data_IF_086622178469
#
_entry.id   IF_086622178469
#
_cell.length_a   1.000
_cell.length_b   1.000
_cell.length_c   1.000
_cell.angle_alpha   90.00
_cell.angle_beta   90.00
_cell.angle_gamma   90.00
#
_symmetry.space_group_name_H-M   'P 1'
#
loop_
_entity.id
_entity.type
_entity.pdbx_description
1 polymer ?
#
# COMPACT_ATOMS: atom_id res chain seq x y z
N UNK A 1 -63.80 -21.90 -62.78
CA UNK A 1 -63.12 -20.94 -62.62
C UNK A 1 -63.01 -21.07 -61.44
N UNK A 2 -61.85 -22.02 -60.33
CA UNK A 2 -61.69 -21.65 -59.50
C UNK A 2 -61.04 -20.88 -58.13
N UNK A 3 -61.18 -20.20 -57.57
CA UNK A 3 -60.44 -19.37 -56.46
C UNK A 3 -59.44 -20.17 -55.59
N UNK A 4 -58.25 -19.93 -55.66
CA UNK A 4 -57.31 -21.08 -54.40
C UNK A 4 -57.66 -19.72 -53.89
N UNK A 5 -57.90 -19.82 -52.25
CA UNK A 5 -57.48 -19.41 -50.84
C UNK A 5 -56.18 -19.80 -50.61
N UNK A 6 -55.08 -18.96 -50.41
CA UNK A 6 -53.77 -19.12 -49.74
C UNK A 6 -54.44 -18.76 -48.50
N UNK A 7 -54.32 -19.82 -47.29
CA UNK A 7 -54.22 -19.59 -46.17
C UNK A 7 -52.43 -19.34 -45.50
N UNK A 8 -52.27 -18.35 -45.01
CA UNK A 8 -51.51 -17.89 -44.03
C UNK A 8 -51.41 -18.20 -42.99
N UNK A 9 -50.50 -19.56 -43.06
CA UNK A 9 -50.20 -19.62 -41.08
C UNK A 9 -49.44 -18.91 -40.66
N UNK A 10 -50.05 -17.69 -39.73
CA UNK A 10 -48.73 -17.13 -38.88
C UNK A 10 -48.81 -18.43 -37.51
N UNK A 11 -47.25 -19.09 -37.78
CA UNK A 11 -46.79 -19.22 -36.69
C UNK A 11 -46.47 -18.03 -35.58
N UNK A 12 -46.99 -17.87 -34.43
CA UNK A 12 -46.48 -17.08 -33.52
C UNK A 12 -45.39 -17.78 -32.98
N UNK A 13 -44.23 -17.58 -32.79
CA UNK A 13 -43.25 -18.21 -32.17
C UNK A 13 -43.11 -17.92 -31.13
N UNK A 14 -43.60 -18.19 -29.99
CA UNK A 14 -43.42 -17.28 -28.43
C UNK A 14 -41.86 -17.66 -28.29
N UNK A 15 -41.20 -16.29 -28.41
CA UNK A 15 -40.20 -15.75 -27.63
C UNK A 15 -40.27 -16.13 -26.58
N UNK A 16 -40.14 -17.36 -25.89
CA UNK A 16 -39.97 -17.55 -24.36
C UNK A 16 -38.53 -16.52 -24.13
N UNK A 17 -38.52 -15.67 -23.89
CA UNK A 17 -37.05 -14.78 -23.42
C UNK A 17 -36.66 -15.61 -22.25
N UNK A 18 -36.00 -15.92 -22.32
CA UNK A 18 -35.55 -16.97 -20.53
C UNK A 18 -35.00 -15.24 -20.16
N UNK A 19 -36.25 -15.12 -18.93
CA UNK A 19 -36.06 -14.08 -17.97
C UNK A 19 -35.05 -14.23 -16.89
N UNK A 20 -34.10 -15.87 -16.98
CA UNK A 20 -33.75 -16.40 -16.56
C UNK A 20 -31.80 -16.12 -16.94
N UNK A 21 -31.33 -14.98 -16.65
CA UNK A 21 -29.91 -14.45 -17.18
C UNK A 21 -29.69 -12.54 -16.42
N UNK A 22 -30.61 -12.50 -15.61
CA UNK A 22 -30.30 -11.32 -15.24
C UNK A 22 -30.78 -11.36 -13.49
N UNK A 23 -30.17 -12.36 -12.72
CA UNK A 23 -29.68 -12.38 -11.30
C UNK A 23 -27.97 -11.69 -12.00
N UNK A 24 -28.00 -10.83 -11.60
CA UNK A 24 -26.83 -10.03 -11.26
C UNK A 24 -26.20 -10.67 -10.75
N UNK A 25 -24.82 -11.74 -11.57
CA UNK A 25 -24.20 -12.11 -10.25
C UNK A 25 -23.57 -11.27 -9.20
N UNK A 26 -24.43 -12.04 -7.76
CA UNK A 26 -24.29 -11.05 -7.01
C UNK A 26 -22.09 -11.22 -6.72
N UNK A 27 -22.08 -9.74 -7.08
CA UNK A 27 -20.27 -9.91 -7.18
C UNK A 27 -19.83 -10.59 -6.33
N UNK A 28 -19.15 -11.79 -6.89
CA UNK A 28 -18.43 -12.66 -6.29
C UNK A 28 -17.77 -12.07 -5.14
N UNK A 29 -17.68 -12.46 -3.04
CA UNK A 29 -16.90 -11.71 -2.62
C UNK A 29 -15.92 -12.35 -2.54
N UNK A 30 -14.94 -11.38 -3.35
CA UNK A 30 -13.80 -11.41 -3.64
C UNK A 30 -12.83 -12.16 -1.77
N UNK A 31 -12.16 -12.71 -2.30
CA UNK A 31 -10.65 -12.88 -1.10
C UNK A 31 -9.96 -12.01 -0.53
N UNK A 32 -9.82 -11.98 0.72
CA UNK A 32 -9.06 -10.54 1.13
C UNK A 32 -7.85 -11.09 2.06
N UNK A 33 -6.41 -10.93 1.60
CA UNK A 33 -5.32 -11.02 2.38
C UNK A 33 -4.98 -10.43 3.41
N UNK A 34 -5.03 -10.26 4.43
CA UNK A 34 -4.42 -8.86 5.26
C UNK A 34 -2.94 -9.09 5.60
N UNK A 35 -2.67 -8.16 5.37
CA UNK A 35 -1.09 -7.52 6.11
C UNK A 35 -0.87 -7.06 7.11
N UNK A 36 0.06 -7.28 7.84
CA UNK A 36 -0.04 -6.48 9.48
C UNK A 36 1.31 -5.60 9.59
N UNK A 37 1.14 -4.69 10.44
CA UNK A 37 2.41 -3.50 10.38
C UNK A 37 3.53 -4.08 11.50
N UNK A 38 4.29 -3.02 11.14
CA UNK A 38 5.67 -3.38 12.48
C UNK A 38 5.27 -3.59 14.12
N UNK A 39 5.67 -4.73 14.39
CA UNK A 39 5.81 -5.03 15.43
C UNK A 39 4.28 -5.92 15.97
N UNK A 40 3.13 -6.03 14.51
CA UNK A 40 2.31 -6.75 14.01
C UNK A 40 2.82 -8.34 13.99
N UNK A 41 1.16 -9.09 14.21
CA UNK A 41 0.67 -9.74 14.20
C UNK A 41 -0.48 -10.46 13.64
N UNK A 42 -0.75 -11.55 12.65
CA UNK A 42 -2.61 -12.07 11.86
C UNK A 42 -3.61 -11.49 12.49
N UNK A 43 -3.43 -11.42 14.07
CA UNK A 43 -4.34 -11.04 15.05
C UNK A 43 -4.65 -9.58 14.88
N UNK A 44 -3.89 -8.53 14.90
CA UNK A 44 -4.37 -7.16 14.34
C UNK A 44 -5.34 -7.10 13.70
N UNK A 45 -5.73 -7.50 12.70
CA UNK A 45 -6.67 -7.23 11.81
C UNK A 45 -8.10 -8.44 12.17
N UNK A 46 -8.37 -8.77 13.57
CA UNK A 46 -9.44 -9.40 13.82
C UNK A 46 -10.90 -9.29 14.04
N UNK A 47 -10.78 -7.69 13.90
CA UNK A 47 -12.37 -7.31 13.97
C UNK A 47 -12.73 -7.19 12.45
N UNK A 48 -12.04 -7.21 11.73
CA UNK A 48 -12.05 -6.96 9.90
C UNK A 48 -12.29 -8.50 9.75
N UNK A 49 -11.47 -9.28 10.25
CA UNK A 49 -11.78 -10.74 10.08
C UNK A 49 -12.63 -10.93 10.54
N UNK A 50 -13.58 -10.88 11.30
CA UNK A 50 -14.88 -11.28 11.84
C UNK A 50 -16.15 -10.42 10.93
N UNK A 51 -15.82 -9.37 11.19
CA UNK A 51 -16.87 -8.47 10.03
C UNK A 51 -16.89 -9.30 8.33
N UNK A 52 -15.77 -9.88 7.81
CA UNK A 52 -15.90 -10.10 6.77
C UNK A 52 -16.17 -11.83 6.48
N UNK A 53 -16.00 -12.76 7.46
CA UNK A 53 -16.17 -13.62 8.05
C UNK A 53 -17.48 -14.24 8.05
N UNK A 54 -18.41 -13.14 8.86
CA UNK A 54 -19.85 -13.21 8.97
C UNK A 54 -20.70 -13.41 7.92
N UNK A 55 -20.16 -12.27 6.85
CA UNK A 55 -20.84 -12.59 5.43
C UNK A 55 -20.34 -13.29 4.31
N UNK A 56 -19.24 -14.17 4.89
CA UNK A 56 -19.25 -16.20 3.92
C UNK A 56 -18.28 -15.31 3.28
N UNK A 57 -17.10 -14.42 3.56
CA UNK A 57 -15.71 -14.16 2.63
C UNK A 57 -14.80 -14.76 3.17
N UNK A 58 -14.07 -15.01 2.40
CA UNK A 58 -12.79 -15.41 2.55
C UNK A 58 -11.55 -14.81 3.23
N UNK A 59 -11.16 -14.80 4.04
CA UNK A 59 -10.24 -13.90 4.93
C UNK A 59 -9.23 -14.52 5.08
N UNK A 60 -8.04 -14.47 4.91
CA UNK A 60 -6.45 -14.57 5.45
C UNK A 60 -5.39 -13.68 6.27
N UNK A 61 -5.04 -13.69 7.06
CA UNK A 61 -4.27 -12.88 7.89
C UNK A 61 -3.23 -13.84 7.62
N UNK A 62 -2.16 -13.07 6.80
CA UNK A 62 -1.44 -13.45 6.54
C UNK A 62 -0.25 -13.78 7.87
N UNK A 63 1.20 -14.03 8.46
CA UNK A 63 1.71 -14.29 9.44
C UNK A 63 2.96 -14.54 9.17
N UNK A 64 3.34 -13.92 7.86
CA UNK A 64 4.84 -13.97 7.42
C UNK A 64 5.61 -13.15 8.37
N UNK A 65 6.79 -13.24 8.94
CA UNK A 65 7.37 -12.35 9.98
C UNK A 65 6.73 -11.56 11.02
N UNK A 66 6.26 -11.74 11.61
CA UNK A 66 5.08 -11.70 13.30
C UNK A 66 6.00 -11.14 14.53
N UNK A 67 5.78 -10.07 14.84
CA UNK A 67 6.58 -9.60 16.07
C UNK A 67 7.58 -8.90 15.92
N UNK A 68 8.56 -9.57 16.47
CA UNK A 68 9.82 -8.54 16.62
C UNK A 68 10.26 -9.01 15.12
N UNK A 69 10.21 -10.32 14.57
CA UNK A 69 10.72 -10.49 13.36
C UNK A 69 10.60 -9.28 11.82
N UNK A 70 9.24 -8.95 12.08
CA UNK A 70 8.85 -7.91 11.34
C UNK A 70 9.55 -6.26 11.24
N UNK A 71 10.71 -6.13 12.73
CA UNK A 71 11.69 -4.91 12.65
C UNK A 71 12.84 -5.69 12.35
N UNK A 72 12.96 -6.30 12.50
CA UNK A 72 14.37 -7.35 12.62
C UNK A 72 14.67 -7.70 11.40
N UNK A 73 13.85 -7.87 10.10
CA UNK A 73 14.17 -8.60 8.85
C UNK A 73 14.04 -7.54 7.55
N UNK A 74 14.52 -7.19 6.92
CA UNK A 74 14.69 -6.16 6.16
C UNK A 74 13.14 -6.57 4.97
N UNK A 75 13.01 -5.52 4.65
CA UNK A 75 11.32 -5.20 3.93
C UNK A 75 11.48 -6.38 2.50
N UNK A 76 12.67 -6.44 1.81
CA UNK A 76 12.69 -7.27 0.81
C UNK A 76 12.54 -8.41 1.15
N UNK A 77 13.13 -8.86 2.06
CA UNK A 77 12.90 -10.35 2.56
C UNK A 77 11.79 -10.65 2.86
N UNK A 78 10.99 -10.19 3.79
CA UNK A 78 9.42 -9.58 4.22
C UNK A 78 8.50 -10.17 2.87
N UNK A 79 8.43 -9.04 1.70
CA UNK A 79 8.43 -9.34 0.59
C UNK A 79 8.52 -10.80 0.01
N UNK A 80 9.36 -11.46 0.42
CA UNK A 80 9.69 -12.86 -0.29
C UNK A 80 8.80 -14.03 0.60
N UNK A 81 8.79 -13.49 2.17
CA UNK A 81 8.13 -14.25 2.96
C UNK A 81 6.53 -14.16 2.34
N UNK A 82 6.36 -13.50 2.69
CA UNK A 82 4.53 -13.10 2.23
C UNK A 82 4.42 -13.88 0.88
N UNK A 83 4.54 -13.45 -0.33
CA UNK A 83 4.95 -14.52 -1.63
C UNK A 83 4.55 -15.72 -1.55
N UNK A 84 5.54 -16.19 -1.05
CA UNK A 84 6.06 -17.47 -0.89
C UNK A 84 4.53 -17.95 -0.10
N UNK A 85 3.91 -17.44 1.18
CA UNK A 85 3.01 -17.16 1.45
C UNK A 85 1.79 -17.64 0.99
N UNK A 86 1.41 -16.89 0.33
CA UNK A 86 0.40 -16.17 -0.69
C UNK A 86 0.18 -17.51 -1.73
N UNK A 87 1.51 -17.01 -2.88
CA UNK A 87 1.07 -18.67 -3.60
C UNK A 87 1.09 -19.86 -3.24
N UNK A 88 1.62 -20.06 -1.70
CA UNK A 88 0.93 -21.48 -0.86
C UNK A 88 -0.56 -21.75 -0.81
N UNK A 89 -0.96 -20.51 -0.51
CA UNK A 89 -2.86 -20.55 -0.43
C UNK A 89 -2.99 -20.99 -1.48
N UNK A 90 -2.88 -19.70 -2.39
CA UNK A 90 -3.41 -19.95 -3.63
C UNK A 90 -3.46 -20.79 -4.74
N UNK A 91 -2.34 -21.71 -4.90
CA UNK A 91 -2.22 -22.93 -4.97
C UNK A 91 -2.75 -24.25 -5.01
N UNK A 92 -3.11 -24.03 -3.43
CA UNK A 92 -4.15 -25.36 -2.67
C UNK A 92 -5.44 -25.27 -3.36
N UNK A 93 -6.00 -24.04 -3.40
CA UNK A 93 -7.18 -23.60 -3.76
C UNK A 93 -7.25 -22.70 -4.70
N UNK A 94 -7.06 -22.73 -6.18
CA UNK A 94 -7.38 -21.97 -7.36
C UNK A 94 -8.71 -21.78 -7.51
N UNK A 95 -9.80 -22.17 -7.21
CA UNK A 95 -10.56 -21.98 -7.48
C UNK A 95 -11.22 -20.48 -6.55
N UNK A 96 -11.01 -20.75 -5.34
CA UNK A 96 -11.49 -19.78 -4.75
C UNK A 96 -10.90 -18.15 -5.37
N UNK A 97 -9.60 -18.15 -5.73
CA UNK A 97 -8.83 -17.44 -5.99
C UNK A 97 -8.43 -16.98 -7.42
N UNK A 98 -9.89 -17.48 -7.99
CA UNK A 98 -9.56 -17.30 -10.05
C UNK A 98 -10.44 -16.55 -10.91
N UNK A 99 -10.94 -15.81 -10.02
CA UNK A 99 -11.68 -14.18 -10.04
C UNK A 99 -10.91 -12.95 -9.86
N UNK A 100 -9.35 -13.44 -8.78
CA UNK A 100 -8.58 -12.47 -7.78
C UNK A 100 -8.72 -11.95 -6.92
N UNK A 101 -8.25 -11.44 -5.92
CA UNK A 101 -8.43 -11.13 -4.31
C UNK A 101 -8.07 -9.42 -4.00
N UNK A 102 -8.05 -9.33 -3.18
CA UNK A 102 -7.39 -7.96 -2.18
C UNK A 102 -6.70 -7.77 -1.55
N UNK A 103 -5.58 -7.19 -1.29
CA UNK A 103 -5.17 -7.05 0.02
C UNK A 103 -5.34 -5.70 0.77
N UNK A 104 -5.32 -5.93 2.15
CA UNK A 104 -5.60 -5.10 2.90
C UNK A 104 -4.74 -4.66 4.36
N UNK A 105 -4.25 -3.69 4.23
CA UNK A 105 -2.89 -3.61 4.81
C UNK A 105 -2.49 -2.63 5.77
N UNK A 106 -1.76 -2.83 6.63
CA UNK A 106 -2.03 -1.66 7.80
C UNK A 106 -0.43 -1.79 8.37
N UNK A 107 -0.05 0.02 7.94
CA UNK A 107 1.04 0.67 8.88
C UNK A 107 2.14 -0.21 7.65
N UNK A 108 3.47 -0.34 8.22
CA UNK A 108 4.41 -1.50 7.17
C UNK A 108 4.09 -2.38 6.89
N UNK A 109 2.42 -3.19 7.03
CA UNK A 109 1.90 -3.88 5.76
C UNK A 109 1.79 -3.54 4.66
N UNK A 110 1.96 -2.17 4.51
CA UNK A 110 1.43 -1.77 3.51
C UNK A 110 2.53 -2.20 2.25
N UNK A 111 3.78 -1.25 2.79
CA UNK A 111 5.11 -1.82 2.51
C UNK A 111 4.95 -3.31 1.86
N UNK A 112 4.98 -3.82 2.98
CA UNK A 112 5.10 -5.39 2.27
C UNK A 112 4.53 -5.73 1.17
N UNK A 113 3.18 -5.66 1.40
CA UNK A 113 1.85 -5.60 0.81
C UNK A 113 2.06 -4.73 -1.14
N UNK A 114 2.71 -3.82 -1.39
CA UNK A 114 2.82 -3.13 -2.60
C UNK A 114 4.57 -3.43 -2.58
N UNK A 115 5.35 -4.35 -2.15
CA UNK A 115 6.14 -5.32 -2.73
C UNK A 115 6.11 -6.62 -3.13
N UNK A 116 5.12 -7.14 -2.61
CA UNK A 116 4.28 -8.35 -3.53
C UNK A 116 3.95 -7.86 -4.80
N UNK A 117 2.70 -7.19 -4.87
CA UNK A 117 2.31 -6.55 -5.84
C UNK A 117 3.19 -6.23 -6.97
N UNK A 118 4.69 -5.64 -6.83
CA UNK A 118 5.73 -5.65 -7.41
C UNK A 118 6.53 -6.30 -7.99
N UNK A 119 6.76 -8.04 -6.86
CA UNK A 119 7.79 -8.57 -7.34
C UNK A 119 7.23 -9.70 -7.41
N UNK A 120 5.70 -10.23 -7.47
CA UNK A 120 4.82 -10.78 -7.07
C UNK A 120 4.62 -11.39 -8.74
N UNK A 121 5.07 -11.84 -9.76
CA UNK A 121 4.56 -12.47 -11.77
C UNK A 121 3.25 -13.14 -11.37
N UNK A 122 2.69 -12.73 -12.16
CA UNK A 122 1.51 -13.38 -12.30
C UNK A 122 0.31 -13.06 -11.11
N UNK A 123 0.56 -12.51 -10.40
CA UNK A 123 -0.60 -12.28 -9.26
C UNK A 123 -1.87 -11.63 -9.89
N UNK A 124 -3.23 -12.06 -9.02
CA UNK A 124 -4.17 -11.62 -9.44
C UNK A 124 -4.64 -10.54 -8.49
N UNK A 125 -4.55 -9.76 -7.97
CA UNK A 125 -4.42 -8.81 -6.92
C UNK A 125 -5.28 -7.47 -7.93
N UNK A 126 -6.85 -7.36 -7.55
CA UNK A 126 -7.26 -6.41 -7.98
C UNK A 126 -7.44 -5.09 -7.39
N UNK A 127 -7.54 -5.13 -5.99
CA UNK A 127 -7.46 -4.04 -5.23
C UNK A 127 -6.31 -3.86 -4.14
N UNK A 128 -5.64 -2.77 -4.15
CA UNK A 128 -5.62 -2.56 -2.97
C UNK A 128 -5.77 -1.59 -2.00
N UNK A 129 -5.94 -1.91 -0.45
CA UNK A 129 -6.32 -0.89 0.54
C UNK A 129 -5.61 -0.62 1.36
N UNK A 130 -4.84 0.25 1.50
CA UNK A 130 -4.00 0.38 2.40
C UNK A 130 -4.24 1.84 3.03
N UNK A 131 -4.29 1.80 4.20
CA UNK A 131 -4.41 2.63 5.67
C UNK A 131 -4.01 2.51 6.75
N UNK A 132 -3.01 3.14 7.79
CA UNK A 132 -2.46 3.57 7.44
C UNK A 132 -0.91 3.51 6.75
N UNK A 133 -0.32 3.87 5.77
CA UNK A 133 0.44 3.04 5.47
C UNK A 133 2.02 3.78 5.25
N UNK A 134 2.94 3.30 6.02
CA UNK A 134 4.70 4.03 5.30
C UNK A 134 4.52 2.96 4.33
N UNK A 135 4.11 3.46 3.04
CA UNK A 135 4.64 3.18 1.82
C UNK A 135 6.11 3.91 1.74
N UNK A 136 6.23 4.96 1.85
CA UNK A 136 7.26 5.97 2.09
C UNK A 136 7.19 7.04 3.07
N UNK A 137 7.72 6.33 4.10
CA UNK A 137 8.20 7.05 4.91
C UNK A 137 9.05 7.93 5.05
N UNK A 138 8.89 9.14 4.76
CA UNK A 138 10.18 10.36 4.86
C UNK A 138 10.41 10.34 6.11
N UNK A 139 10.03 10.54 7.12
CA UNK A 139 10.76 10.62 8.63
C UNK A 139 10.16 9.81 9.44
N UNK A 140 10.78 9.54 10.85
CA UNK A 140 9.93 9.24 11.95
C UNK A 140 9.63 10.08 12.63
N UNK A 141 9.35 11.19 12.73
CA UNK A 141 9.28 12.58 14.04
C UNK A 141 9.17 11.68 15.49
N UNK A 142 9.81 10.86 16.41
CA UNK A 142 9.83 11.10 17.50
C UNK A 142 9.45 12.37 18.27
N UNK A 143 10.11 13.61 18.12
CA UNK A 143 10.41 15.25 18.12
C UNK A 143 9.03 15.67 18.28
N UNK A 144 7.83 14.50 17.49
CA UNK A 144 5.58 15.18 17.85
C UNK A 144 5.92 14.68 19.34
N UNK A 145 6.36 13.68 20.34
CA UNK A 145 6.23 13.90 21.65
C UNK A 145 7.27 14.47 22.24
N UNK A 146 8.26 15.18 21.82
CA UNK A 146 9.05 15.99 22.68
C UNK A 146 8.78 17.25 22.26
N UNK A 147 8.54 18.03 24.05
CA UNK A 147 8.75 19.36 23.80
C UNK A 147 9.58 19.81 23.11
N UNK A 148 8.91 21.31 22.48
CA UNK A 148 9.99 22.02 21.79
C UNK A 148 11.10 22.90 21.80
N UNK A 149 11.65 22.17 21.05
CA UNK A 149 13.55 22.74 20.55
C UNK A 149 13.39 22.14 19.06
N UNK A 150 13.25 23.22 18.16
CA UNK A 150 13.71 23.65 16.41
C UNK A 150 14.57 22.61 16.41
N UNK A 151 15.63 23.25 17.33
CA UNK A 151 17.13 22.82 17.34
C UNK A 151 17.61 21.25 17.12
N UNK A 152 16.89 20.78 18.33
CA UNK A 152 16.52 19.25 18.78
C UNK A 152 15.94 18.41 17.50
N UNK A 153 14.65 18.65 17.17
CA UNK A 153 14.35 17.98 16.21
C UNK A 153 14.83 18.08 14.80
N UNK A 154 15.93 19.02 14.01
CA UNK A 154 17.07 19.06 13.26
C UNK A 154 18.05 18.10 13.25
N UNK A 155 18.33 18.07 14.98
CA UNK A 155 19.62 17.36 15.15
C UNK A 155 19.66 16.00 15.07
N UNK A 156 17.96 15.80 15.32
CA UNK A 156 17.53 14.49 15.69
C UNK A 156 17.34 13.83 14.15
N UNK A 157 16.87 14.31 13.12
CA UNK A 157 16.24 14.11 12.18
C UNK A 157 17.68 14.23 11.47
N UNK A 158 18.61 14.84 11.10
CA UNK A 158 20.18 14.75 10.90
C UNK A 158 20.59 13.24 10.83
N UNK A 159 20.93 12.97 12.32
CA UNK A 159 21.45 11.47 12.80
C UNK A 159 20.70 10.70 12.45
N UNK A 160 19.38 10.56 12.15
CA UNK A 160 18.43 9.58 11.77
C UNK A 160 18.79 9.54 10.39
N UNK A 161 19.07 10.42 9.24
CA UNK A 161 19.16 10.45 8.00
C UNK A 161 20.46 10.04 7.95
N UNK A 162 21.33 10.49 8.57
CA UNK A 162 22.91 9.95 8.55
C UNK A 162 23.10 8.09 8.48
N UNK A 163 22.54 7.91 9.84
CA UNK A 163 22.04 6.61 10.18
C UNK A 163 21.73 5.63 8.72
N UNK A 164 20.47 6.06 8.76
CA UNK A 164 19.92 5.24 7.40
C UNK A 164 20.68 5.21 5.88
N UNK A 165 21.51 6.48 5.93
CA UNK A 165 22.03 6.57 4.34
C UNK A 165 23.85 6.17 4.48
N UNK A 166 23.84 5.73 5.61
CA UNK A 166 25.41 5.06 5.80
C UNK A 166 25.61 4.16 6.32
N UNK A 167 24.53 3.34 6.96
CA UNK A 167 24.39 1.77 7.86
C UNK A 167 23.97 1.00 6.81
N UNK A 168 24.68 0.21 5.72
CA UNK A 168 24.57 -0.91 5.49
C UNK A 168 24.16 -1.90 5.87
N UNK A 169 24.80 -2.25 7.39
CA UNK A 169 24.08 -3.20 8.40
C UNK A 169 22.73 -3.39 8.96
N UNK A 170 22.95 -1.96 8.91
CA UNK A 170 20.98 -1.50 9.51
C UNK A 170 20.17 -2.02 8.50
N UNK A 171 20.42 -1.56 7.21
CA UNK A 171 19.51 -1.50 6.19
C UNK A 171 19.50 -2.84 5.59
N UNK A 172 20.19 -3.74 6.30
CA UNK A 172 20.04 -5.11 5.87
C UNK A 172 19.15 -5.80 6.92
N UNK A 173 19.10 -5.61 7.99
CA UNK A 173 18.08 -5.91 9.23
C UNK A 173 17.27 -5.15 9.50
N UNK A 174 16.60 -4.36 9.21
CA UNK A 174 15.51 -3.46 9.42
C UNK A 174 14.47 -3.13 8.84
N UNK A 175 13.74 -3.48 8.86
CA UNK A 175 12.73 -3.34 8.09
C UNK A 175 12.00 -1.13 8.29
N UNK A 176 12.10 -0.48 9.48
CA UNK A 176 12.30 0.66 9.71
C UNK A 176 13.30 1.47 9.15
N UNK A 177 14.64 0.40 8.84
CA UNK A 177 15.36 1.82 7.99
C UNK A 177 15.33 1.50 6.84
N UNK A 178 14.66 0.42 6.10
CA UNK A 178 14.32 0.20 5.03
C UNK A 178 12.65 1.27 4.52
N UNK A 179 12.12 2.10 5.47
CA UNK A 179 10.94 2.87 5.04
C UNK A 179 10.90 3.98 5.48
N UNK A 180 12.40 4.69 5.35
CA UNK A 180 12.69 5.89 5.55
C UNK A 180 13.21 6.41 4.61
N UNK A 181 12.50 7.14 3.68
CA UNK A 181 12.83 8.50 2.83
C UNK A 181 13.71 9.16 3.02
N UNK A 182 15.03 9.27 2.57
CA UNK A 182 15.98 10.91 3.08
C UNK A 182 15.48 11.74 2.25
N UNK A 183 15.25 12.97 3.14
CA UNK A 183 14.87 14.28 2.02
C UNK A 183 16.25 14.75 1.88
N UNK A 184 16.62 13.90 1.02
CA UNK A 184 18.09 14.53 0.24
C UNK A 184 17.78 14.26 -1.55
N UNK A 185 18.65 15.05 -2.07
CA UNK A 185 19.34 15.05 -3.57
C UNK A 185 20.59 14.76 -4.05
N UNK A 186 20.33 14.71 -5.35
CA UNK A 186 22.25 14.71 -5.98
C UNK A 186 22.82 13.17 -5.62
N UNK A 187 24.04 13.82 -5.18
CA UNK A 187 25.05 12.86 -4.49
C UNK A 187 24.61 11.99 -3.08
N UNK A 188 24.24 13.14 -2.70
CA UNK A 188 23.96 13.09 -0.77
C UNK A 188 22.88 11.61 -0.98
N UNK A 189 21.96 11.28 -2.01
CA UNK A 189 21.31 10.59 -2.03
C UNK A 189 21.55 9.35 -2.37
N UNK A 190 22.66 9.24 -3.47
CA UNK A 190 23.31 7.78 -4.09
C UNK A 190 23.78 7.08 -3.24
N UNK A 191 24.38 6.98 -2.24
CA UNK A 191 24.76 6.03 -0.83
C UNK A 191 23.72 5.61 -0.54
N UNK A 192 22.53 5.92 0.09
CA UNK A 192 21.28 5.18 0.35
C UNK A 192 20.42 4.79 -0.77
N UNK A 193 20.90 5.23 -1.95
CA UNK A 193 20.28 4.26 -3.28
C UNK A 193 20.94 3.17 -3.35
N UNK A 194 21.93 2.81 -3.11
CA UNK A 194 22.96 2.00 -3.14
C UNK A 194 22.77 0.67 -1.81
N UNK A 195 22.41 1.13 -1.05
CA UNK A 195 22.59 0.13 0.30
C UNK A 195 21.33 -0.37 1.19
N UNK A 196 19.82 0.97 1.11
CA UNK A 196 18.48 0.48 0.74
C UNK A 196 17.81 -0.83 -0.09
N UNK A 197 17.79 -2.22 0.57
CA UNK A 197 17.10 -3.00 -0.05
C UNK A 197 16.06 -2.62 -0.84
N UNK A 198 15.06 -2.07 -0.20
CA UNK A 198 13.65 -1.87 -0.53
C UNK A 198 13.41 -0.68 -1.35
N UNK A 199 13.05 0.53 -0.95
CA UNK A 199 12.12 1.47 -1.49
C UNK A 199 13.19 1.88 -2.96
N UNK A 200 14.40 1.95 -2.84
CA UNK A 200 15.13 2.20 -4.50
C UNK A 200 14.51 1.44 -5.59
N UNK A 201 14.17 0.30 -4.90
CA UNK A 201 13.70 -0.86 -5.90
C UNK A 201 11.97 -0.94 -6.05
N UNK A 202 11.12 -0.32 -5.07
CA UNK A 202 9.88 -0.45 -5.16
C UNK A 202 9.40 1.16 -6.09
N UNK A 203 10.40 1.59 -5.61
CA UNK A 203 10.03 3.16 -6.16
C UNK A 203 10.66 3.07 -7.60
N UNK A 204 11.46 2.57 -8.62
CA UNK A 204 12.08 2.65 -9.36
C UNK A 204 13.70 3.32 -9.62
N UNK A 205 13.96 3.51 -8.12
CA UNK A 205 14.99 4.90 -8.47
C UNK A 205 16.50 4.36 -8.51
N UNK A 206 16.44 3.17 -8.50
CA UNK A 206 17.73 2.86 -9.18
C UNK A 206 18.25 3.50 -10.38
N UNK A 207 19.94 3.44 -10.55
CA UNK A 207 20.10 4.18 -11.29
C UNK A 207 20.53 2.76 -11.94
N UNK A 208 19.94 2.16 -13.15
CA UNK A 208 20.69 0.85 -14.09
C UNK A 208 21.42 1.05 -15.02
N UNK A 209 21.58 2.57 -15.12
CA UNK A 209 23.09 2.83 -16.29
C UNK A 209 22.89 1.73 -17.81
N UNK A 210 23.98 0.92 -17.75
CA UNK A 210 23.68 -0.63 -18.80
C UNK A 210 23.49 -1.26 -18.70
N UNK A 211 23.40 -1.86 -16.87
CA UNK A 211 21.96 -3.03 -16.89
C UNK A 211 21.21 -3.22 -17.20
N UNK A 212 21.35 -3.91 -18.27
CA UNK A 212 20.18 -5.12 -18.98
C UNK A 212 19.11 -5.61 -17.90
N UNK A 213 19.14 -6.22 -16.72
CA UNK A 213 18.99 -7.31 -15.76
C UNK A 213 18.08 -5.95 -15.10
N UNK A 214 18.78 -5.00 -14.37
CA UNK A 214 18.26 -4.02 -13.66
C UNK A 214 16.92 -3.81 -14.42
N UNK A 215 16.87 -2.57 -15.50
CA UNK A 215 16.21 -2.64 -16.38
C UNK A 215 14.69 -3.00 -16.66
N UNK A 216 15.27 -4.07 -17.44
CA UNK A 216 14.31 -5.60 -16.97
C UNK A 216 13.38 -5.86 -15.65
N UNK A 217 14.10 -5.56 -14.71
CA UNK A 217 13.48 -5.89 -13.12
C UNK A 217 12.96 -4.34 -13.13
N UNK A 218 12.89 -3.58 -13.54
CA UNK A 218 12.32 -1.86 -13.16
C UNK A 218 10.74 -2.49 -14.36
N UNK A 219 11.09 -2.68 -15.22
CA UNK A 219 9.81 -2.48 -16.52
C UNK A 219 8.98 -3.79 -16.16
N UNK A 220 9.66 -4.83 -14.97
CA UNK A 220 8.52 -5.94 -14.41
C UNK A 220 8.15 -5.54 -13.91
N UNK A 221 8.42 -5.00 -12.55
CA UNK A 221 7.76 -4.02 -10.90
C UNK A 221 6.25 -2.83 -11.88
N UNK A 222 6.89 -2.73 -12.67
CA UNK A 222 6.26 -1.65 -13.35
C UNK A 222 4.76 -2.14 -14.23
N UNK A 223 5.15 -3.15 -14.71
CA UNK A 223 4.09 -4.20 -15.52
C UNK A 223 3.51 -4.53 -13.99
N UNK A 224 3.79 -5.22 -13.36
CA UNK A 224 2.81 -5.82 -11.85
C UNK A 224 2.48 -5.05 -11.03
N UNK A 225 2.50 -3.41 -10.93
CA UNK A 225 1.73 -2.52 -10.23
C UNK A 225 0.60 -2.07 -11.13
N UNK A 226 0.90 -2.10 -12.42
CA UNK A 226 -0.09 -1.67 -13.17
C UNK A 226 -1.32 -2.67 -14.03
N UNK A 227 -1.47 -3.83 -12.95
CA UNK A 227 -2.23 -4.61 -13.42
C UNK A 227 -3.49 -4.69 -12.26
N UNK A 228 -2.88 -3.36 -10.97
CA UNK A 228 -4.45 -2.75 -10.08
C UNK A 228 -5.15 -2.77 -10.77
N UNK A 229 -6.18 -2.66 -10.66
CA UNK A 229 -7.84 -1.86 -11.19
C UNK A 229 -8.01 -0.79 -10.12
N UNK A 230 -7.49 -1.10 -8.64
CA UNK A 230 -7.33 0.29 -7.73
C UNK A 230 -6.45 0.16 -6.98
N UNK A 231 -6.18 1.13 -6.31
CA UNK A 231 -4.93 1.40 -5.65
C UNK A 231 -5.74 2.75 -4.78
N UNK A 232 -6.50 2.41 -3.02
CA UNK A 232 -6.57 2.83 -2.12
C UNK A 232 -5.54 3.53 -1.25
N UNK A 233 -5.17 4.81 -0.77
CA UNK A 233 -4.28 5.30 0.13
C UNK A 233 -5.46 5.94 1.06
N UNK A 234 -4.86 5.81 2.45
CA UNK A 234 -5.38 6.31 3.55
C UNK A 234 -4.33 7.21 4.57
N UNK A 235 -5.40 8.36 4.49
CA UNK A 235 -4.09 8.99 5.68
C UNK A 235 -4.51 10.05 6.79
N UNK A 236 -4.16 10.41 7.82
CA UNK A 236 -5.00 10.96 8.35
C UNK A 236 -4.14 11.85 9.39
N UNK A 237 -4.39 13.41 9.39
CA UNK A 237 -3.95 14.39 9.56
C UNK A 237 -3.33 14.02 11.42
N UNK A 238 -4.30 13.48 12.03
CA UNK A 238 -4.16 12.78 13.35
C UNK A 238 -3.13 11.53 13.37
N UNK A 239 -2.64 10.83 12.64
CA UNK A 239 -2.08 9.86 13.03
C UNK A 239 -0.71 10.43 13.85
N UNK A 240 -0.48 9.39 14.62
CA UNK A 240 0.77 9.64 15.74
C UNK A 240 1.98 8.77 15.52
N UNK A 241 1.71 8.17 14.41
CA UNK A 241 3.28 7.63 14.44
C UNK A 241 4.10 7.81 12.86
N UNK A 242 2.66 8.38 11.87
CA UNK A 242 3.62 8.70 10.66
C UNK A 242 3.35 10.28 10.52
N UNK A 243 5.04 10.09 10.22
CA UNK A 243 5.53 11.71 10.28
C UNK A 243 6.16 11.99 9.25
N UNK A 244 6.38 12.56 7.68
CA UNK A 244 5.05 13.25 8.24
C UNK A 244 3.42 12.77 7.75
N UNK A 245 2.55 12.56 8.11
CA UNK A 245 1.55 11.77 7.75
C UNK A 245 0.80 12.12 6.55
N UNK A 246 1.60 12.73 5.43
CA UNK A 246 1.00 12.88 4.09
C UNK A 246 1.84 11.86 3.45
N UNK A 247 3.13 11.26 4.13
CA UNK A 247 3.93 10.02 3.35
C UNK A 247 2.89 8.47 3.34
N UNK A 248 1.76 8.69 3.66
CA UNK A 248 0.68 7.45 3.73
C UNK A 248 -0.10 7.81 2.68
N UNK A 249 -0.02 9.04 1.87
CA UNK A 249 -0.62 8.99 0.46
C UNK A 249 0.52 9.66 -0.53
N UNK A 250 1.61 9.39 -0.47
CA UNK A 250 2.79 8.77 -1.28
C UNK A 250 3.24 10.58 -1.45
N UNK A 251 3.05 11.68 -0.28
CA UNK A 251 3.57 12.97 -0.17
C UNK A 251 5.06 12.40 0.32
N UNK A 252 6.09 13.55 0.49
CA UNK A 252 7.21 13.20 0.93
C UNK A 252 7.67 15.03 1.10
N UNK A 253 8.73 15.30 2.26
CA UNK A 253 9.74 16.35 2.83
C UNK A 253 9.84 16.72 1.21
N UNK A 254 10.15 17.92 1.01
CA UNK A 254 11.21 18.96 -0.04
C UNK A 254 12.63 18.25 0.36
N UNK A 255 13.33 18.31 -0.68
CA UNK A 255 15.12 18.22 -0.53
C UNK A 255 16.09 18.79 -0.08
N UNK A 256 16.69 18.30 0.29
CA UNK A 256 18.43 19.45 0.36
C UNK A 256 19.34 18.31 -0.57
N UNK A 257 20.47 19.20 -0.42
CA UNK A 257 21.60 18.82 -1.11
C UNK A 257 22.50 17.96 0.02
N UNK A 258 22.51 18.01 1.20
CA UNK A 258 23.21 17.74 2.00
C UNK A 258 22.69 17.47 3.57
N UNK A 259 23.44 16.37 4.21
CA UNK A 259 23.31 15.84 5.81
C UNK A 259 23.14 17.25 6.27
N UNK A 260 24.08 17.99 6.36
CA UNK A 260 24.35 19.47 7.30
C UNK A 260 23.23 20.23 7.07
N UNK A 261 22.60 20.17 5.80
CA UNK A 261 20.99 21.01 5.65
C UNK A 261 19.76 19.74 6.38
N UNK A 262 19.73 19.02 6.16
CA UNK A 262 18.63 18.02 6.96
C UNK A 262 18.29 18.68 8.51
N UNK A 263 19.88 18.90 8.77
CA UNK A 263 20.00 19.11 10.31
C UNK A 263 19.44 20.85 10.70
N UNK A 264 20.41 21.62 9.81
CA UNK A 264 20.00 23.15 9.85
C UNK A 264 18.66 23.65 9.27
N UNK A 265 18.06 22.99 8.33
CA UNK A 265 17.07 23.50 7.67
C UNK A 265 15.98 22.72 7.93
N UNK A 266 15.73 22.06 8.97
CA UNK A 266 14.12 21.22 9.38
C UNK A 266 12.86 21.56 8.91
N UNK A 267 13.12 22.65 9.97
CA UNK A 267 11.93 23.63 10.32
C UNK A 267 11.40 23.92 8.97
N UNK A 268 11.87 24.27 7.67
CA UNK A 268 11.82 25.12 6.63
C UNK A 268 11.41 23.83 5.39
N UNK A 269 11.20 22.56 6.12
CA UNK A 269 11.09 21.47 4.75
C UNK A 269 8.99 21.37 4.94
N UNK A 270 9.00 22.10 3.78
CA UNK A 270 7.42 21.22 2.82
C UNK A 270 7.36 20.23 2.79
N UNK A 271 5.98 19.62 2.36
CA UNK A 271 5.79 18.15 1.73
C UNK A 271 5.52 18.94 0.25
N UNK A 272 6.18 18.13 0.18
CA UNK A 272 5.70 17.68 -2.03
C UNK A 272 4.56 16.92 -2.30
N UNK A 273 3.62 17.19 -2.59
CA UNK A 273 2.75 16.63 -3.15
C UNK A 273 2.41 15.13 -3.75
N UNK A 274 2.05 14.42 -3.88
CA UNK A 274 2.40 13.27 -4.58
C UNK A 274 2.73 13.21 -6.09
N UNK A 275 1.68 14.22 -6.70
CA UNK A 275 1.84 13.92 -7.88
C UNK A 275 2.70 15.54 -8.98
N UNK A 276 3.44 15.77 -7.89
CA UNK A 276 4.73 17.03 -7.86
C UNK A 276 6.09 15.85 -7.77
N UNK A 277 5.72 14.52 -7.54
CA UNK A 277 7.45 13.82 -6.81
C UNK A 277 7.53 13.56 -8.14
N UNK A 278 9.37 12.85 -8.68
CA UNK A 278 9.39 12.18 -9.68
C UNK A 278 9.18 11.15 -10.21
N UNK A 279 8.86 10.09 -9.14
CA UNK A 279 7.81 8.52 -8.75
C UNK A 279 6.69 8.97 -9.92
N UNK A 280 6.06 9.71 -9.50
CA UNK A 280 4.84 10.40 -10.51
C UNK A 280 4.80 11.11 -11.52
N UNK A 281 5.53 11.90 -11.81
CA UNK A 281 5.79 12.44 -12.93
C UNK A 281 6.44 12.00 -14.22
N UNK A 282 7.36 10.93 -13.82
CA UNK A 282 8.06 9.84 -14.37
C UNK A 282 7.36 8.98 -14.88
N UNK A 283 6.46 8.53 -14.05
CA UNK A 283 5.83 7.65 -14.18
C UNK A 283 6.61 5.95 -13.79
N UNK A 284 7.32 6.30 -12.52
CA UNK A 284 8.88 5.31 -12.72
C UNK A 284 8.26 4.11 -12.40
N UNK A 285 7.27 3.51 -11.41
CA UNK A 285 6.37 2.17 -11.23
C UNK A 285 5.03 2.12 -12.01
N UNK A 286 4.45 2.71 -12.35
CA UNK A 286 2.92 2.94 -13.08
C UNK A 286 2.01 3.36 -12.27
N UNK A 287 2.41 4.53 -10.86
CA UNK A 287 1.71 5.16 -10.42
C UNK A 287 0.74 6.29 -11.10
N UNK A 288 0.87 7.34 -11.95
CA UNK A 288 0.72 7.55 -12.88
C UNK A 288 -0.50 7.27 -14.01
N UNK A 289 0.42 5.97 -14.40
CA UNK A 289 -0.24 5.13 -15.24
C UNK A 289 -1.82 4.67 -14.66
N UNK A 290 -1.80 4.45 -13.30
CA UNK A 290 -2.53 3.86 -12.58
C UNK A 290 -4.41 4.97 -11.95
N UNK A 291 -3.09 6.60 -12.08
CA UNK A 291 -4.17 7.68 -11.68
C UNK A 291 -4.87 8.10 -12.99
N UNK A 292 -3.92 7.88 -14.27
CA UNK A 292 -4.61 8.29 -15.72
C UNK A 292 -5.99 6.99 -16.15
N UNK A 293 -5.78 5.85 -15.39
CA UNK A 293 -6.81 5.17 -16.15
C UNK A 293 -8.03 5.38 -14.45
N UNK A 294 -8.17 5.84 -13.83
CA UNK A 294 -9.09 6.33 -12.92
C UNK A 294 -8.90 5.33 -11.46
N UNK A 295 -7.98 4.78 -11.44
CA UNK A 295 -7.13 3.63 -10.16
C UNK A 295 -6.87 4.06 -9.29
N UNK A 296 -6.37 4.98 -9.21
CA UNK A 296 -6.14 5.47 -8.03
C UNK A 296 -6.93 6.67 -7.41
N UNK A 297 -6.51 5.74 -5.77
CA UNK A 297 -7.56 6.98 -5.10
C UNK A 297 -6.70 7.53 -3.84
N UNK A 298 -7.07 8.78 -3.55
CA UNK A 298 -6.12 9.31 -2.19
C UNK A 298 -7.14 9.24 -1.01
N UNK A 299 -7.57 8.89 -0.10
CA UNK A 299 -8.44 8.96 1.24
C UNK A 299 -7.53 9.77 2.55
N UNK A 300 -7.95 11.40 2.70
CA UNK A 300 -7.44 12.25 3.85
C UNK A 300 -8.79 11.82 4.99
N UNK A 301 -8.62 11.37 5.68
CA UNK A 301 -9.79 11.08 6.75
C UNK A 301 -9.16 11.50 8.53
N UNK A 302 -10.00 13.09 8.68
CA UNK A 302 -9.17 13.60 9.79
C UNK A 302 -9.69 12.67 11.00
N UNK A 303 -9.39 12.29 12.54
CA UNK A 303 -9.53 12.57 13.96
C UNK A 303 -9.30 10.68 13.55
N UNK A 304 -8.38 9.72 12.50
CA UNK A 304 -8.14 8.94 13.02
C UNK A 304 -6.75 8.25 13.03
N UNK A 305 -6.54 8.61 14.65
CA UNK A 305 -5.08 8.07 14.68
C UNK A 305 -4.40 6.49 14.64
N UNK A 306 -3.53 6.09 13.95
CA UNK A 306 -2.73 5.01 13.80
C UNK A 306 -3.67 3.55 14.10
N UNK A 307 -3.60 3.22 15.04
CA UNK A 307 -4.12 2.03 15.63
C UNK A 307 -5.97 2.13 15.32
N UNK A 308 -6.12 3.03 14.97
CA UNK A 308 -7.77 3.35 14.79
C UNK A 308 -8.51 2.51 13.49
N UNK A 309 -7.55 2.33 12.57
CA UNK A 309 -7.92 1.85 11.56
C UNK A 309 -8.05 0.41 11.44
N UNK A 310 -7.77 -0.50 12.52
CA UNK A 310 -7.71 -1.83 13.11
C UNK A 310 -8.71 -2.02 14.21
N UNK A 311 -8.65 -1.45 15.34
CA UNK A 311 -9.39 -1.62 16.81
C UNK A 311 -10.10 0.03 17.41
N UNK A 312 -10.59 0.28 18.29
CA UNK A 312 -10.93 1.24 18.64
C UNK A 312 -9.66 1.48 20.11
N UNK A 313 -9.55 2.86 19.87
CA UNK A 313 -7.79 3.43 20.18
C UNK A 313 -7.97 4.80 20.85
N UNK A 314 -7.15 5.14 21.80
CA UNK A 314 -7.15 6.11 22.53
C UNK A 314 -5.57 6.95 22.07
N UNK A 315 -5.18 7.81 20.84
CA UNK A 315 -3.76 8.19 20.82
C UNK A 315 -3.15 8.60 21.98
N UNK A 316 -1.81 8.21 22.32
CA UNK A 316 -1.12 8.79 23.66
C UNK A 316 -0.88 10.25 23.45
N UNK A 317 -0.96 10.54 22.30
CA UNK A 317 -0.21 12.16 21.95
C UNK A 317 -1.26 13.07 21.66
N UNK A 318 -2.33 12.68 21.67
CA UNK A 318 -3.97 13.65 21.33
C UNK A 318 -4.68 13.40 22.13
N UNK A 319 -4.93 12.45 23.11
CA UNK A 319 -5.34 11.66 24.33
C UNK A 319 -7.13 11.76 23.98
N UNK A 320 -7.26 11.53 22.18
CA UNK A 320 -8.82 11.76 21.60
C UNK A 320 -8.72 10.51 21.01
N UNK A 321 -10.06 9.52 22.08
CA UNK A 321 -10.84 8.68 21.53
C UNK A 321 -11.08 8.36 20.39
N UNK A 322 -11.03 7.24 19.43
CA UNK A 322 -11.19 7.08 18.43
C UNK A 322 -11.93 5.36 18.09
N UNK A 323 -12.89 5.66 17.44
CA UNK A 323 -13.93 4.06 17.43
C UNK A 323 -13.61 3.37 15.78
N UNK A 324 -13.31 2.35 15.63
CA UNK A 324 -12.64 1.46 14.56
C UNK A 324 -13.92 1.16 13.80
N UNK A 325 -15.13 1.33 14.77
CA UNK A 325 -16.25 0.47 13.59
C UNK A 325 -16.78 1.47 12.72
N UNK A 326 -17.24 3.05 12.92
CA UNK A 326 -17.79 3.97 11.72
C UNK A 326 -16.43 3.92 10.84
N UNK A 327 -14.88 4.16 10.92
CA UNK A 327 -13.86 4.27 10.51
C UNK A 327 -13.78 3.34 9.33
N UNK A 328 -14.16 1.88 9.57
CA UNK A 328 -13.83 1.00 8.76
C UNK A 328 -15.54 0.79 8.01
N UNK A 329 -16.82 1.14 8.39
CA UNK A 329 -18.01 1.15 7.49
C UNK A 329 -17.96 2.37 6.79
N UNK A 330 -17.39 3.25 7.02
CA UNK A 330 -17.48 4.67 6.05
C UNK A 330 -16.65 4.33 5.18
N UNK A 331 -14.81 4.16 5.33
CA UNK A 331 -13.87 4.08 4.49
C UNK A 331 -12.98 3.16 3.71
N UNK A 332 -13.52 1.76 4.62
CA UNK A 332 -12.94 0.40 4.00
C UNK A 332 -13.82 -0.73 3.54
N UNK A 333 -14.81 -0.81 4.20
CA UNK A 333 -15.98 -1.74 4.16
C UNK A 333 -16.37 -1.45 2.41
N UNK A 334 -16.73 -0.51 2.09
CA UNK A 334 -17.18 0.26 0.69
C UNK A 334 -16.13 -0.20 -0.21
N UNK A 335 -15.47 -0.30 -0.20
CA UNK A 335 -14.25 -0.36 -0.90
C UNK A 335 -14.22 -1.90 -1.38
N UNK A 336 -14.89 -3.06 -0.46
CA UNK A 336 -14.29 -4.31 -0.72
C UNK A 336 -15.77 -5.28 -1.06
N UNK A 337 -16.94 -4.54 -1.68
CA UNK A 337 -18.29 -4.90 -1.99
C UNK A 337 -18.35 -4.39 -3.13
#
# INVERSE_FOLDING_TARGET
MFSVRTLLVVAAAAFVGSAAANEAAESAKLPVFFFHGATGNKTNGAVIEANLTAEGRTYVALDFCQNACSVRTALSDQVQLAIKQIQGIVDKDTATYANGYHFLAHSQGGSVARGVIEEMDGHNVLLQALGPFAVDKADFDFAKYAADSTSWKGKFQGDLIQTVTTNKALQAKSSIANIIMPPLAGAALDNWLSIDPFLPKVNNLQNCGADAKCKADQARRKANFSKLKAAHFFASPQDDIQSPWQSCVLGKYSTVASLDEVETKFADFTIVDMKDTVEYTNDLYGLKTLDTAGGLHIHEVPDVPHNCWLFDYTSLATEVPCKHAPVYDAQIYPLLV
#
